data_IF_559172151025
#
_entry.id   IF_559172151025
#
_cell.length_a   1.000
_cell.length_b   1.000
_cell.length_c   1.000
_cell.angle_alpha   90.00
_cell.angle_beta   90.00
_cell.angle_gamma   90.00
#
_symmetry.space_group_name_H-M   'P 1'
#
loop_
_entity.id
_entity.type
_entity.pdbx_description
1 polymer ?
#
# COMPACT_ATOMS: atom_id res chain seq x y z
N UNK A 1 -49.50 -52.32 34.13
CA UNK A 1 -48.43 -53.19 34.22
C UNK A 1 -47.45 -52.50 33.55
N UNK A 2 -45.54 -52.41 33.79
CA UNK A 2 -44.86 -52.72 34.82
C UNK A 2 -44.08 -51.14 34.97
N UNK A 3 -43.44 -50.63 35.83
CA UNK A 3 -42.32 -50.30 36.01
C UNK A 3 -41.41 -50.93 37.39
N UNK A 4 -40.18 -51.14 37.66
CA UNK A 4 -39.39 -50.43 37.48
C UNK A 4 -37.72 -51.19 37.63
N UNK A 5 -36.55 -50.42 36.91
CA UNK A 5 -35.21 -50.10 37.83
C UNK A 5 -34.18 -50.22 36.44
N UNK A 6 -32.92 -49.12 36.67
CA UNK A 6 -31.97 -48.87 37.13
C UNK A 6 -31.09 -49.50 37.22
N UNK A 7 -29.84 -48.78 37.18
CA UNK A 7 -28.08 -49.17 37.28
C UNK A 7 -27.48 -48.16 36.69
N UNK A 8 -26.44 -47.22 37.19
CA UNK A 8 -25.78 -46.58 38.09
C UNK A 8 -24.52 -46.78 37.69
N UNK A 9 -23.64 -46.02 37.69
CA UNK A 9 -21.89 -45.55 37.56
C UNK A 9 -21.68 -44.44 36.55
N UNK A 10 -20.87 -43.08 37.08
CA UNK A 10 -20.30 -42.85 38.38
C UNK A 10 -19.84 -41.79 38.14
N UNK A 11 -20.09 -40.71 38.32
CA UNK A 11 -19.12 -39.71 38.58
C UNK A 11 -18.31 -39.72 39.73
N UNK A 12 -17.07 -39.31 39.54
CA UNK A 12 -15.74 -39.20 40.52
C UNK A 12 -15.39 -37.49 40.01
N UNK A 13 -15.80 -37.28 41.41
CA UNK A 13 -15.20 -36.04 41.48
C UNK A 13 -14.03 -36.15 42.46
N UNK A 14 -12.92 -35.08 43.00
CA UNK A 14 -11.80 -34.75 43.23
C UNK A 14 -10.86 -33.72 42.30
N UNK A 15 -10.63 -32.82 43.71
CA UNK A 15 -11.04 -32.35 44.99
C UNK A 15 -9.73 -31.08 45.11
N UNK A 16 -10.35 -30.05 46.28
CA UNK A 16 -9.70 -29.08 46.31
C UNK A 16 -9.18 -29.00 47.21
N UNK A 17 -7.46 -28.77 47.79
CA UNK A 17 -6.45 -29.11 48.86
C UNK A 17 -5.38 -28.03 48.61
N UNK A 18 -5.59 -27.21 49.30
CA UNK A 18 -4.61 -25.83 49.77
C UNK A 18 -3.11 -26.09 49.89
N UNK A 19 -1.76 -25.43 49.95
CA UNK A 19 -1.06 -25.37 50.26
C UNK A 19 -0.21 -23.90 49.77
N UNK A 20 -0.25 -22.77 50.19
CA UNK A 20 0.47 -21.63 51.02
C UNK A 20 2.01 -21.20 50.63
N UNK A 21 1.60 -20.07 49.93
CA UNK A 21 2.88 -19.07 50.70
C UNK A 21 4.14 -18.83 50.31
N UNK A 22 4.91 -18.16 49.60
CA UNK A 22 6.21 -17.55 49.88
C UNK A 22 5.93 -16.47 48.78
N UNK A 23 5.74 -15.14 49.74
CA UNK A 23 6.42 -13.82 49.44
C UNK A 23 8.23 -13.79 49.24
N UNK A 24 8.36 -13.01 48.51
CA UNK A 24 9.50 -12.22 48.33
C UNK A 24 11.02 -12.83 47.69
N UNK A 25 11.09 -12.30 46.47
CA UNK A 25 12.66 -11.70 46.28
C UNK A 25 12.47 -10.57 45.13
N UNK A 26 12.64 -9.18 45.84
CA UNK A 26 12.89 -7.69 45.12
C UNK A 26 14.39 -8.37 44.45
N UNK A 27 14.47 -8.36 42.95
CA UNK A 27 15.65 -8.57 42.40
C UNK A 27 15.37 -7.36 41.62
N UNK A 28 16.30 -6.32 42.09
CA UNK A 28 17.06 -4.74 41.10
C UNK A 28 17.33 -5.37 39.83
N UNK A 29 16.69 -5.28 39.20
CA UNK A 29 17.16 -5.06 37.75
C UNK A 29 17.83 -3.16 37.21
N UNK A 30 18.90 -3.54 37.41
CA UNK A 30 19.84 -1.97 37.02
C UNK A 30 19.51 -1.64 35.50
N UNK A 31 19.01 0.16 36.23
CA UNK A 31 19.17 0.92 35.02
C UNK A 31 20.27 0.52 33.64
N UNK A 32 19.42 0.20 33.08
CA UNK A 32 20.70 0.57 31.24
C UNK A 32 19.51 1.60 30.68
N UNK A 33 20.36 2.56 30.00
CA UNK A 33 19.24 3.52 29.42
C UNK A 33 18.80 3.09 28.13
N UNK A 34 17.24 3.46 28.19
CA UNK A 34 17.11 3.55 26.44
C UNK A 34 17.50 4.08 25.75
N UNK A 35 18.12 3.28 24.59
CA UNK A 35 18.47 3.74 23.73
C UNK A 35 16.94 3.84 22.62
N UNK A 36 17.15 4.97 22.17
CA UNK A 36 16.21 5.44 21.07
C UNK A 36 15.58 4.54 20.36
N UNK A 37 13.83 4.33 20.64
CA UNK A 37 13.22 3.66 19.00
C UNK A 37 14.19 4.17 17.81
N UNK A 38 14.84 3.64 16.94
CA UNK A 38 14.90 3.58 15.68
C UNK A 38 14.01 4.44 15.17
N UNK A 39 14.02 6.11 14.60
CA UNK A 39 13.02 6.24 13.46
C UNK A 39 12.80 5.16 12.40
N UNK A 40 11.33 5.04 12.01
CA UNK A 40 11.53 4.43 10.39
C UNK A 40 12.13 5.55 9.75
N UNK A 41 13.89 5.45 9.71
CA UNK A 41 14.55 5.78 8.75
C UNK A 41 14.62 4.61 7.46
N UNK A 42 14.10 5.00 6.21
CA UNK A 42 14.75 4.18 5.54
C UNK A 42 16.29 5.00 5.09
N UNK A 43 16.91 4.76 6.42
CA UNK A 43 18.76 4.62 6.64
C UNK A 43 19.55 3.70 6.16
N UNK A 44 19.26 2.94 5.04
CA UNK A 44 19.53 1.91 4.27
C UNK A 44 20.83 2.28 4.15
N UNK A 45 21.94 1.76 4.31
CA UNK A 45 23.44 2.17 3.68
C UNK A 45 23.68 0.76 2.72
N UNK A 46 22.37 0.34 1.58
CA UNK A 46 22.70 -0.67 0.73
C UNK A 46 23.55 -0.80 -0.47
N UNK A 47 23.66 1.22 -0.41
CA UNK A 47 24.03 1.18 -1.71
C UNK A 47 25.16 0.37 -2.27
N UNK A 48 25.42 -0.51 -3.22
CA UNK A 48 26.03 -0.83 -4.11
C UNK A 48 27.28 0.29 -4.02
N UNK A 49 28.55 0.13 -3.66
CA UNK A 49 29.55 1.24 -3.92
C UNK A 49 29.77 1.21 -5.37
N UNK A 50 28.65 1.97 -6.14
CA UNK A 50 29.20 2.02 -7.23
C UNK A 50 30.20 2.47 -8.24
N UNK A 51 30.85 3.42 -6.96
CA UNK A 51 32.19 3.92 -7.39
C UNK A 51 33.51 3.32 -6.94
N UNK A 52 33.51 1.93 -6.35
CA UNK A 52 34.40 1.76 -6.04
C UNK A 52 34.93 0.68 -7.57
N UNK A 53 33.64 0.38 -8.29
CA UNK A 53 34.19 -0.68 -9.93
C UNK A 53 34.69 0.27 -10.68
N UNK A 54 34.33 1.81 -10.72
CA UNK A 54 34.34 2.53 -11.88
C UNK A 54 35.72 3.31 -11.61
N UNK A 55 36.23 3.61 -10.54
CA UNK A 55 37.66 3.94 -10.17
C UNK A 55 38.44 2.82 -10.77
N UNK A 56 38.82 1.44 -10.98
CA UNK A 56 38.97 0.46 -11.57
C UNK A 56 39.37 0.62 -12.90
N UNK A 57 38.60 1.34 -13.62
CA UNK A 57 38.69 1.90 -15.33
C UNK A 57 39.51 3.17 -15.56
N UNK A 58 40.37 2.19 -16.22
CA UNK A 58 41.45 3.25 -16.68
C UNK A 58 41.01 3.63 -18.32
N UNK A 59 40.43 5.08 -17.94
CA UNK A 59 40.12 6.12 -18.75
C UNK A 59 40.93 6.66 -20.28
N UNK A 60 42.27 6.62 -19.34
CA UNK A 60 43.42 7.15 -20.60
C UNK A 60 44.06 6.46 -21.65
N UNK A 61 43.26 4.96 -21.58
CA UNK A 61 43.82 4.40 -23.07
C UNK A 61 42.60 4.37 -24.18
N UNK A 62 42.66 4.40 -25.19
CA UNK A 62 41.50 4.88 -26.67
C UNK A 62 40.56 3.50 -26.95
N UNK A 63 39.96 2.93 -25.87
CA UNK A 63 39.49 1.69 -26.00
C UNK A 63 39.09 0.84 -25.34
N UNK A 64 37.85 0.52 -24.95
CA UNK A 64 37.13 -0.83 -24.15
C UNK A 64 37.46 -1.93 -24.56
N UNK A 65 38.42 -3.31 -24.00
CA UNK A 65 38.75 -4.28 -24.58
C UNK A 65 37.94 -5.04 -23.96
N UNK A 66 37.42 -6.27 -24.64
CA UNK A 66 36.40 -7.12 -24.23
C UNK A 66 37.17 -8.00 -22.90
N UNK A 67 38.21 -8.06 -22.62
CA UNK A 67 39.09 -8.16 -21.56
C UNK A 67 38.61 -7.29 -20.06
N UNK A 68 38.93 -5.77 -20.11
CA UNK A 68 38.57 -5.06 -19.60
C UNK A 68 36.79 -5.07 -18.83
N UNK A 69 35.76 -5.46 -20.05
CA UNK A 69 34.56 -5.70 -19.70
C UNK A 69 34.39 -7.21 -19.11
N UNK A 70 34.83 -7.60 -19.37
CA UNK A 70 35.03 -9.28 -18.92
C UNK A 70 35.68 -9.20 -17.20
N UNK A 71 36.53 -8.06 -16.92
CA UNK A 71 37.11 -8.03 -15.49
C UNK A 71 35.73 -7.25 -14.80
N UNK A 72 34.79 -6.28 -15.34
CA UNK A 72 34.28 -5.69 -14.71
C UNK A 72 32.80 -6.60 -14.79
N UNK A 73 32.50 -6.81 -15.42
CA UNK A 73 31.34 -8.72 -15.52
C UNK A 73 31.66 -9.07 -14.13
N UNK A 74 32.86 -9.85 -13.93
CA UNK A 74 33.36 -10.68 -13.26
C UNK A 74 33.28 -9.99 -11.90
N UNK A 75 33.99 -8.88 -10.91
CA UNK A 75 33.69 -7.92 -10.08
C UNK A 75 32.05 -7.90 -9.75
N UNK A 76 31.50 -7.69 -10.80
CA UNK A 76 29.68 -7.64 -10.23
C UNK A 76 29.38 -9.03 -9.60
N UNK A 77 29.59 -10.38 -10.49
CA UNK A 77 29.92 -11.71 -10.43
C UNK A 77 30.29 -11.96 -8.78
N UNK A 78 31.15 -12.03 -8.40
CA UNK A 78 32.11 -12.12 -7.25
C UNK A 78 31.14 -11.12 -6.25
N UNK A 79 30.10 -10.08 -6.56
CA UNK A 79 29.65 -9.22 -5.62
C UNK A 79 28.21 -10.02 -5.15
N UNK A 80 27.88 -10.94 -6.00
CA UNK A 80 26.98 -11.87 -6.60
C UNK A 80 26.90 -13.29 -5.73
N UNK A 81 27.86 -13.64 -5.44
CA UNK A 81 28.77 -14.57 -4.69
C UNK A 81 28.01 -15.01 -3.20
N UNK A 82 27.44 -15.94 -3.28
CA UNK A 82 26.64 -16.13 -1.87
C UNK A 82 27.35 -16.44 -0.91
N UNK A 83 28.46 -17.05 -0.72
CA UNK A 83 29.79 -17.65 -0.07
C UNK A 83 29.85 -16.21 0.63
N UNK A 84 30.17 -15.05 -0.19
CA UNK A 84 30.84 -13.68 0.22
C UNK A 84 30.12 -12.72 0.87
N UNK A 85 28.76 -12.27 -0.25
CA UNK A 85 27.80 -11.20 0.23
C UNK A 85 26.53 -11.43 1.01
N UNK A 86 26.47 -10.21 2.44
CA UNK A 86 25.60 -10.44 2.97
C UNK A 86 24.22 -10.10 2.09
N UNK A 87 23.83 -10.12 1.11
CA UNK A 87 22.20 -9.85 0.46
C UNK A 87 21.68 -11.41 0.89
N UNK A 88 22.43 -12.91 0.54
CA UNK A 88 21.81 -14.01 0.64
C UNK A 88 21.74 -14.12 1.91
N UNK A 89 22.79 -14.16 2.96
CA UNK A 89 22.74 -14.70 3.94
C UNK A 89 21.42 -13.83 4.97
N UNK A 90 21.25 -12.66 4.84
CA UNK A 90 20.42 -12.08 6.10
C UNK A 90 18.85 -11.94 4.96
N UNK A 91 18.68 -12.21 3.31
CA UNK A 91 17.54 -12.66 2.62
C UNK A 91 17.15 -14.32 3.48
N UNK A 92 18.24 -14.83 3.77
CA UNK A 92 17.70 -16.51 4.04
C UNK A 92 17.24 -16.18 5.48
N UNK A 93 17.57 -15.56 6.53
CA UNK A 93 17.86 -15.13 7.85
C UNK A 93 16.11 -14.22 8.02
N UNK A 94 15.71 -13.57 6.92
CA UNK A 94 14.51 -13.39 7.16
C UNK A 94 13.66 -13.86 6.07
N UNK A 95 13.48 -14.76 5.51
CA UNK A 95 12.64 -16.00 4.93
C UNK A 95 12.79 -16.34 6.20
N UNK A 96 13.60 -17.17 6.97
CA UNK A 96 13.24 -18.25 7.98
C UNK A 96 12.39 -16.98 9.61
N UNK A 97 12.64 -16.34 9.45
CA UNK A 97 11.96 -15.54 10.35
C UNK A 97 10.24 -15.59 10.55
N UNK A 98 9.40 -17.54 10.96
CA UNK A 98 8.65 -17.12 10.76
C UNK A 98 7.79 -16.55 11.79
N UNK A 99 6.64 -16.07 11.80
CA UNK A 99 6.08 -15.05 12.50
C UNK A 99 5.58 -16.03 13.04
N UNK A 100 5.63 -15.53 14.77
CA UNK A 100 5.40 -16.35 16.25
C UNK A 100 4.01 -16.67 15.99
N UNK A 101 3.42 -17.72 17.04
CA UNK A 101 2.41 -18.30 17.24
C UNK A 101 1.11 -17.39 17.19
N UNK A 102 0.30 -16.97 16.52
CA UNK A 102 -1.02 -16.18 16.84
C UNK A 102 -1.38 -14.77 15.84
N UNK A 103 0.49 -14.58 15.06
CA UNK A 103 -0.20 -13.67 13.86
C UNK A 103 -0.39 -14.68 12.82
N UNK A 104 -1.24 -13.36 11.94
CA UNK A 104 -1.58 -14.01 10.41
C UNK A 104 -0.50 -14.03 9.80
N UNK A 105 -0.24 -14.90 8.97
CA UNK A 105 1.10 -15.07 8.01
C UNK A 105 0.06 -14.31 6.23
N UNK A 106 0.35 -13.07 6.17
CA UNK A 106 0.45 -12.57 4.36
C UNK A 106 1.06 -13.20 3.69
N UNK A 107 0.93 -14.43 2.86
CA UNK A 107 2.08 -15.36 2.03
C UNK A 107 2.32 -14.05 1.39
N UNK A 108 1.30 -13.18 0.79
CA UNK A 108 1.64 -12.29 -0.52
C UNK A 108 2.60 -11.24 -0.22
N UNK A 109 2.12 -10.38 0.74
CA UNK A 109 2.96 -9.48 1.40
C UNK A 109 4.86 -10.29 1.94
N UNK A 110 4.51 -11.48 2.39
CA UNK A 110 5.72 -11.90 2.56
C UNK A 110 6.77 -12.01 1.45
N UNK A 111 6.28 -12.54 0.36
CA UNK A 111 6.64 -13.04 -1.11
C UNK A 111 7.31 -11.90 -2.37
N UNK A 112 6.38 -10.78 -1.75
CA UNK A 112 6.74 -9.14 -2.27
C UNK A 112 7.54 -8.91 -1.34
N UNK A 113 7.83 -8.78 -0.55
CA UNK A 113 9.05 -7.83 0.35
C UNK A 113 10.08 -8.87 0.23
N UNK A 114 10.26 -10.02 0.19
CA UNK A 114 11.67 -10.72 0.08
C UNK A 114 11.91 -11.21 -1.30
N UNK A 115 11.24 -11.36 -1.99
CA UNK A 115 11.33 -12.12 -3.30
C UNK A 115 11.23 -11.28 -4.48
N UNK A 116 10.04 -10.22 -4.61
CA UNK A 116 9.73 -9.53 -6.05
C UNK A 116 10.11 -8.00 -5.72
N UNK A 117 9.76 -7.60 -4.83
CA UNK A 117 10.56 -6.24 -4.36
C UNK A 117 12.14 -5.81 -4.73
N UNK A 118 12.81 -6.90 -4.35
CA UNK A 118 14.35 -7.08 -4.13
C UNK A 118 14.98 -7.25 -5.83
N UNK A 119 14.45 -8.67 -6.07
CA UNK A 119 14.05 -8.59 -7.28
C UNK A 119 14.17 -7.49 -8.61
N UNK A 120 12.73 -6.97 -8.49
CA UNK A 120 12.52 -5.85 -8.89
C UNK A 120 13.52 -4.24 -9.12
N UNK A 121 13.55 -4.01 -8.06
CA UNK A 121 14.70 -2.66 -7.57
C UNK A 121 15.76 -2.94 -8.00
N UNK A 122 16.24 -4.10 -8.39
CA UNK A 122 17.14 -4.30 -8.77
C UNK A 122 17.48 -4.44 -10.34
N UNK A 123 16.55 -4.89 -11.03
CA UNK A 123 16.17 -4.58 -12.20
C UNK A 123 15.94 -3.06 -12.74
N UNK A 124 15.18 -2.42 -11.83
CA UNK A 124 14.64 -0.79 -12.18
C UNK A 124 16.31 -0.22 -12.16
N UNK A 125 17.27 -0.46 -11.01
CA UNK A 125 18.43 -0.07 -10.93
C UNK A 125 19.67 -0.30 -12.11
N UNK A 126 18.80 -1.58 -12.71
CA UNK A 126 20.24 -2.04 -13.98
C UNK A 126 19.35 -0.99 -15.67
N UNK A 127 17.78 -1.03 -15.59
CA UNK A 127 17.75 -0.48 -16.78
C UNK A 127 17.96 1.09 -16.72
N UNK A 128 17.97 1.68 -15.72
CA UNK A 128 18.13 3.23 -14.92
C UNK A 128 19.48 3.62 -15.15
N UNK A 129 20.24 2.49 -15.09
CA UNK A 129 21.94 2.89 -15.40
C UNK A 129 22.53 3.14 -16.26
N UNK A 130 24.09 3.55 -16.55
CA UNK A 130 24.26 4.18 -17.84
C UNK A 130 24.72 2.68 -18.56
N UNK A 131 25.53 1.80 -18.32
CA UNK A 131 25.36 0.56 -18.73
C UNK A 131 24.33 0.15 -19.08
N UNK A 132 23.05 0.40 -18.22
CA UNK A 132 21.33 -0.52 -18.94
C UNK A 132 21.34 0.26 -20.40
N UNK A 133 21.09 2.06 -19.94
CA UNK A 133 21.09 2.51 -21.46
C UNK A 133 21.95 2.55 -22.47
N UNK A 134 23.04 1.73 -22.41
CA UNK A 134 24.08 1.75 -23.54
C UNK A 134 23.58 0.10 -23.81
N UNK A 135 23.74 -0.77 -23.45
CA UNK A 135 23.40 -2.43 -23.88
C UNK A 135 21.74 -2.39 -24.09
N UNK A 136 20.73 -1.56 -23.55
CA UNK A 136 18.96 -1.91 -24.18
C UNK A 136 19.07 -0.82 -25.32
N UNK A 137 19.81 0.19 -25.66
CA UNK A 137 19.69 0.82 -26.90
C UNK A 137 20.14 -0.03 -27.94
N UNK A 138 20.50 -1.21 -27.90
CA UNK A 138 21.30 -2.20 -28.53
C UNK A 138 19.76 -3.66 -28.55
N UNK A 139 19.51 -3.89 -27.59
CA UNK A 139 19.15 -4.93 -27.73
C UNK A 139 17.16 -4.87 -28.21
N UNK A 140 16.88 -3.44 -27.78
CA UNK A 140 15.26 -2.91 -27.80
C UNK A 140 15.32 -2.71 -29.10
N UNK A 141 16.27 -2.17 -30.14
CA UNK A 141 15.96 -1.15 -31.49
C UNK A 141 15.38 -2.23 -32.28
N UNK A 142 15.44 -3.59 -32.33
CA UNK A 142 14.62 -4.35 -32.98
C UNK A 142 13.15 -4.14 -32.98
N UNK A 143 13.22 -4.24 -31.50
CA UNK A 143 11.27 -4.50 -31.02
C UNK A 143 11.18 -2.84 -31.20
N UNK A 144 11.67 -1.79 -30.61
CA UNK A 144 10.87 -0.36 -31.12
C UNK A 144 10.61 0.07 -32.47
N UNK A 145 11.64 -0.57 -33.36
CA UNK A 145 11.51 -0.77 -35.01
C UNK A 145 10.02 -1.10 -35.43
N UNK A 146 10.30 -2.31 -34.59
CA UNK A 146 8.71 -3.64 -35.12
C UNK A 146 7.72 -3.53 -34.31
N UNK A 147 7.49 -3.04 -33.11
CA UNK A 147 6.04 -3.10 -32.30
C UNK A 147 6.58 -1.40 -31.60
N UNK A 148 7.20 -0.31 -31.56
CA UNK A 148 7.11 0.55 -30.87
C UNK A 148 7.07 0.47 -29.62
N UNK A 149 7.65 -0.55 -29.01
CA UNK A 149 7.76 -0.65 -27.76
C UNK A 149 9.14 -1.51 -27.52
N UNK A 150 9.85 -1.26 -26.44
CA UNK A 150 11.16 -1.80 -25.74
C UNK A 150 10.82 -3.57 -25.33
N UNK A 151 11.90 -4.36 -24.99
CA UNK A 151 12.09 -5.29 -24.99
C UNK A 151 12.52 -5.42 -23.03
N UNK A 152 13.07 -4.60 -22.79
CA UNK A 152 13.18 -4.22 -21.36
C UNK A 152 13.33 -2.77 -21.50
N UNK A 153 12.74 -2.39 -20.41
CA UNK A 153 12.75 -0.96 -20.35
C UNK A 153 11.14 -0.53 -19.86
N UNK A 154 11.45 0.49 -19.00
CA UNK A 154 9.85 1.29 -18.66
C UNK A 154 9.17 1.84 -19.45
N UNK A 155 8.03 1.75 -19.16
CA UNK A 155 6.94 2.96 -20.27
C UNK A 155 7.09 4.33 -19.84
N UNK A 156 6.66 5.46 -21.44
CA UNK A 156 6.86 6.54 -21.03
C UNK A 156 5.82 7.13 -20.69
N UNK A 157 5.64 7.99 -19.18
CA UNK A 157 5.26 8.39 -18.47
C UNK A 157 4.13 9.49 -19.21
N UNK A 158 2.98 10.10 -19.38
CA UNK A 158 2.38 11.03 -20.37
C UNK A 158 2.01 10.11 -21.67
N UNK A 159 2.48 9.36 -22.07
CA UNK A 159 2.17 8.57 -23.59
C UNK A 159 1.25 8.82 -23.65
N UNK A 160 0.43 9.51 -24.80
CA UNK A 160 -0.83 9.65 -25.44
C UNK A 160 -0.10 9.46 -27.00
N UNK A 161 0.30 9.24 -27.52
CA UNK A 161 1.03 8.48 -28.82
C UNK A 161 -0.15 7.40 -29.26
N UNK A 162 -0.16 7.44 -30.52
CA UNK A 162 -0.54 6.76 -31.67
C UNK A 162 0.86 5.51 -31.16
N UNK A 163 1.52 3.99 -31.14
CA UNK A 163 1.95 3.34 -31.73
C UNK A 163 1.91 3.22 -33.00
N UNK A 164 2.84 3.55 -34.09
CA UNK A 164 2.88 3.79 -36.21
C UNK A 164 3.74 2.51 -36.56
N UNK A 165 4.59 1.75 -35.34
CA UNK A 165 5.31 0.60 -35.80
C UNK A 165 4.46 0.00 -36.39
N UNK A 166 5.85 -0.97 -36.89
CA UNK A 166 5.31 -2.18 -38.37
C UNK A 166 4.04 -3.27 -37.71
N UNK A 167 4.04 -3.75 -36.68
CA UNK A 167 3.22 -4.41 -36.26
C UNK A 167 2.62 -3.76 -34.91
N UNK A 168 3.42 -2.79 -34.10
CA UNK A 168 2.29 -2.07 -33.30
C UNK A 168 0.93 -1.29 -33.78
N UNK A 169 0.71 -0.86 -34.82
CA UNK A 169 -0.19 -0.23 -35.72
C UNK A 169 -1.39 -1.66 -35.34
N UNK A 170 -1.37 -3.17 -35.15
CA UNK A 170 -2.17 -3.43 -34.85
C UNK A 170 -3.47 -3.65 -33.50
N UNK A 171 -2.40 -2.73 -32.64
CA UNK A 171 -2.68 -2.73 -31.42
C UNK A 171 -2.75 -3.78 -30.30
N UNK A 172 -2.44 -4.83 -31.00
CA UNK A 172 -1.92 -5.96 -30.03
C UNK A 172 -0.95 -5.99 -28.84
N UNK A 173 -0.18 -5.07 -29.02
CA UNK A 173 1.49 -5.23 -28.68
C UNK A 173 1.49 -4.41 -27.79
N UNK A 174 0.41 -2.70 -27.39
CA UNK A 174 0.84 -2.13 -26.59
C UNK A 174 1.30 -0.77 -27.45
N UNK A 175 2.01 -0.45 -26.24
CA UNK A 175 2.55 1.58 -27.35
C UNK A 175 3.70 1.20 -26.32
N UNK A 176 4.32 2.76 -26.66
CA UNK A 176 5.24 3.14 -25.82
C UNK A 176 5.29 3.65 -24.33
N UNK A 177 4.17 3.74 -23.65
CA UNK A 177 3.23 4.36 -22.34
C UNK A 177 3.54 2.84 -21.48
N UNK A 178 3.45 1.41 -22.22
CA UNK A 178 3.87 0.35 -21.59
C UNK A 178 4.97 0.06 -21.12
N UNK A 179 5.26 -1.12 -20.51
CA UNK A 179 6.81 -1.25 -19.98
C UNK A 179 7.22 -2.32 -20.94
N UNK A 180 8.42 -2.62 -20.81
CA UNK A 180 9.09 -3.47 -22.54
C UNK A 180 8.51 -4.61 -22.29
N UNK A 181 8.24 -5.57 -23.33
CA UNK A 181 7.17 -6.96 -23.52
C UNK A 181 8.13 -8.07 -22.38
N UNK A 182 9.57 -8.43 -22.08
CA UNK A 182 9.92 -8.91 -20.92
C UNK A 182 9.90 -8.98 -19.69
N UNK A 183 10.48 -7.25 -19.48
CA UNK A 183 10.97 -6.41 -18.08
C UNK A 183 10.83 -5.42 -17.95
N UNK A 184 9.74 -4.11 -17.20
CA UNK A 184 9.74 -3.00 -17.47
C UNK A 184 7.95 -2.64 -16.93
N UNK A 185 8.47 -1.11 -16.11
CA UNK A 185 6.64 -1.16 -15.70
C UNK A 185 6.11 -0.04 -16.33
N UNK A 186 4.66 0.08 -16.63
CA UNK A 186 4.23 0.94 -16.87
C UNK A 186 4.43 2.46 -16.79
N UNK A 187 4.33 2.89 -17.71
CA UNK A 187 4.44 4.77 -17.38
C UNK A 187 3.03 5.20 -16.82
N UNK A 188 3.44 6.29 -15.95
CA UNK A 188 1.83 6.91 -15.50
C UNK A 188 1.27 7.59 -16.74
N UNK A 189 -0.43 7.65 -16.60
CA UNK A 189 -1.29 8.34 -17.39
C UNK A 189 -0.97 9.38 -17.34
N UNK A 190 -1.89 10.39 -18.24
CA UNK A 190 -1.82 11.92 -18.66
C UNK A 190 -2.32 12.22 -17.19
N UNK A 191 -2.02 13.21 -17.06
CA UNK A 191 -2.71 13.93 -15.59
C UNK A 191 -4.14 15.14 -16.85
N UNK A 192 -5.37 15.93 -16.29
CA UNK A 192 -6.05 16.28 -16.53
C UNK A 192 -7.12 15.46 -17.09
N UNK A 193 -6.91 14.96 -18.40
CA UNK A 193 -8.17 13.81 -18.66
C UNK A 193 -8.21 12.38 -18.49
N UNK A 194 -7.48 12.05 -17.03
CA UNK A 194 -7.73 10.69 -16.70
C UNK A 194 -6.78 9.82 -17.70
N UNK A 195 -5.41 10.24 -18.36
CA UNK A 195 -5.24 9.24 -18.92
C UNK A 195 -5.20 7.86 -18.27
N UNK A 196 -5.22 6.48 -19.22
CA UNK A 196 -5.10 5.06 -18.35
C UNK A 196 -3.07 5.39 -18.33
N UNK A 197 -2.92 4.52 -17.24
CA UNK A 197 -1.14 4.11 -16.87
C UNK A 197 -1.06 3.09 -18.01
N UNK A 198 0.25 2.83 -17.73
CA UNK A 198 0.59 1.73 -18.95
C UNK A 198 0.44 0.42 -18.54
N UNK A 199 0.44 -0.50 -18.98
CA UNK A 199 0.50 -2.00 -18.47
C UNK A 199 2.21 -2.16 -18.54
N UNK A 200 2.64 -3.28 -17.02
CA UNK A 200 3.94 -3.61 -17.40
C UNK A 200 4.01 -4.88 -18.94
N UNK A 201 4.83 -5.28 -19.14
CA UNK A 201 5.09 -6.56 -19.91
C UNK A 201 5.00 -8.37 -19.24
N UNK A 202 6.15 -8.97 -19.54
CA UNK A 202 6.14 -10.35 -18.95
C UNK A 202 6.32 -9.98 -17.09
N UNK A 203 7.06 -9.21 -16.93
CA UNK A 203 7.56 -9.34 -15.25
C UNK A 203 7.41 -7.07 -14.99
N UNK A 204 6.63 -6.89 -14.22
CA UNK A 204 6.94 -5.47 -13.64
C UNK A 204 5.39 -5.34 -13.30
N UNK A 205 5.75 -3.63 -12.62
CA UNK A 205 4.33 -2.78 -12.61
C UNK A 205 3.55 -2.05 -13.22
N UNK A 206 2.15 -2.12 -13.50
CA UNK A 206 1.84 -1.56 -13.95
C UNK A 206 1.73 -0.22 -13.82
N UNK A 207 1.74 0.99 -14.81
CA UNK A 207 1.66 2.24 -14.38
C UNK A 207 0.67 3.10 -13.70
N UNK A 208 0.66 4.13 -12.69
CA UNK A 208 -0.61 4.41 -12.08
C UNK A 208 -1.59 5.07 -12.94
N UNK A 209 -2.75 5.12 -13.15
CA UNK A 209 -3.88 6.33 -13.81
C UNK A 209 -3.17 7.66 -13.43
N UNK A 210 -3.96 8.39 -14.48
CA UNK A 210 -3.73 10.28 -14.58
C UNK A 210 -4.89 10.66 -13.99
N UNK A 211 -4.43 11.70 -13.16
CA UNK A 211 -5.27 12.19 -12.35
C UNK A 211 -6.60 13.10 -13.32
N UNK A 212 -7.63 13.12 -13.07
CA UNK A 212 -8.78 13.92 -13.52
C UNK A 212 -8.95 15.24 -13.07
N UNK A 213 -9.10 15.95 -14.48
CA UNK A 213 -9.00 17.48 -14.04
C UNK A 213 -10.54 18.01 -13.96
N UNK A 214 -10.71 18.86 -13.39
CA UNK A 214 -12.27 19.48 -12.75
C UNK A 214 -13.17 18.46 -13.56
N UNK A 215 -13.98 18.23 -12.57
CA UNK A 215 -15.13 17.51 -13.40
C UNK A 215 -14.64 16.24 -14.17
N UNK A 216 -13.79 16.05 -14.09
CA UNK A 216 -12.84 14.94 -15.53
C UNK A 216 -12.45 13.33 -14.42
N UNK A 217 -13.34 12.47 -14.95
CA UNK A 217 -12.53 11.09 -14.53
C UNK A 217 -11.20 10.69 -14.73
N UNK A 218 -10.55 10.13 -13.24
CA UNK A 218 -9.28 9.90 -12.84
C UNK A 218 -9.26 8.18 -14.16
N UNK A 219 -7.67 8.58 -14.27
CA UNK A 219 -7.32 7.57 -15.49
C UNK A 219 -7.71 5.80 -14.51
N UNK A 220 -7.40 4.19 -15.37
CA UNK A 220 -7.60 3.29 -14.53
C UNK A 220 -6.01 3.38 -14.26
N UNK A 221 -5.21 2.42 -13.51
CA UNK A 221 -4.58 1.98 -13.38
C UNK A 221 -3.81 1.07 -14.39
N UNK A 222 -2.36 1.06 -15.05
CA UNK A 222 -2.26 -0.26 -15.91
C UNK A 222 -2.00 -1.62 -14.91
N UNK A 223 -2.14 -2.93 -16.14
CA UNK A 223 -2.01 -3.56 -15.43
C UNK A 223 -0.48 -4.59 -15.27
N UNK A 224 -0.38 -5.15 -13.73
CA UNK A 224 1.16 -5.25 -13.55
C UNK A 224 1.77 -6.52 -14.54
N UNK A 225 2.28 -6.73 -14.65
CA UNK A 225 3.43 -7.70 -15.59
C UNK A 225 2.57 -9.42 -15.73
N UNK A 226 2.45 -9.74 -16.80
CA UNK A 226 1.65 -10.81 -16.75
C UNK A 226 2.31 -12.09 -15.93
N UNK A 227 3.19 -12.44 -15.55
CA UNK A 227 3.34 -13.25 -14.92
C UNK A 227 3.67 -12.81 -13.12
N UNK A 228 4.25 -12.04 -13.33
CA UNK A 228 5.02 -11.43 -12.16
C UNK A 228 4.36 -9.76 -12.12
N UNK A 229 3.27 -9.09 -11.51
CA UNK A 229 3.57 -7.98 -11.15
C UNK A 229 2.32 -7.54 -10.27
N UNK A 230 2.76 -5.89 -9.77
CA UNK A 230 1.34 -5.15 -9.13
C UNK A 230 1.26 -3.86 -10.00
N UNK A 231 -0.23 -4.50 -10.31
CA UNK A 231 -1.14 -3.35 -11.20
C UNK A 231 -0.82 -1.69 -10.38
N UNK A 232 -1.28 -0.80 -11.06
CA UNK A 232 -1.16 0.80 -11.13
C UNK A 232 -2.17 0.74 -10.29
N UNK A 233 -2.03 2.09 -9.35
CA UNK A 233 -2.87 2.24 -8.68
C UNK A 233 -3.86 3.45 -9.39
N UNK A 234 -5.07 3.69 -9.96
CA UNK A 234 -6.78 4.16 -10.67
C UNK A 234 -5.90 5.54 -9.59
N UNK A 235 -6.07 6.41 -11.03
CA UNK A 235 -5.93 8.02 -10.71
C UNK A 235 -7.46 8.56 -10.26
N UNK A 236 -7.21 9.28 -9.02
CA UNK A 236 -8.36 9.91 -8.83
C UNK A 236 -9.11 10.91 -9.42
N UNK A 237 -10.57 11.29 -9.98
CA UNK A 237 -11.38 11.90 -10.40
C UNK A 237 -11.34 13.29 -10.04
N UNK A 238 -11.37 14.54 -10.83
CA UNK A 238 -11.37 15.79 -10.52
C UNK A 238 -12.57 15.92 -10.16
N UNK A 239 -12.49 17.13 -8.96
CA UNK A 239 -13.37 17.90 -8.20
C UNK A 239 -14.57 18.55 -9.26
N UNK A 240 -15.99 18.68 -9.05
CA UNK A 240 -16.35 19.34 -10.01
C UNK A 240 -16.23 21.34 -9.52
N UNK A 241 -16.50 21.86 -10.66
CA UNK A 241 -16.60 23.54 -10.55
C UNK A 241 -18.08 23.80 -10.14
N UNK A 242 -18.38 25.14 -10.20
CA UNK A 242 -19.63 25.33 -9.04
C UNK A 242 -20.86 24.80 -9.78
N UNK A 243 -21.63 23.80 -8.94
CA UNK A 243 -22.76 23.19 -9.20
C UNK A 243 -22.43 21.79 -10.51
N UNK A 244 -20.95 21.76 -11.08
CA UNK A 244 -20.64 20.72 -11.47
C UNK A 244 -20.43 19.41 -10.36
N UNK A 245 -20.95 18.35 -11.19
CA UNK A 245 -20.40 16.69 -10.32
C UNK A 245 -18.94 16.66 -10.09
N UNK A 246 -18.55 15.90 -9.42
CA UNK A 246 -17.50 15.74 -9.49
C UNK A 246 -16.84 14.36 -10.55
N UNK A 247 -15.44 13.98 -10.48
CA UNK A 247 -15.69 13.04 -11.40
C UNK A 247 -14.90 11.81 -10.98
N UNK A 248 -15.68 10.61 -11.27
CA UNK A 248 -15.38 9.14 -11.03
C UNK A 248 -13.98 8.89 -10.66
N UNK A 249 -12.81 8.78 -9.89
CA UNK A 249 -12.19 7.70 -9.80
C UNK A 249 -11.86 6.48 -10.56
N UNK A 250 -10.75 6.37 -11.35
CA UNK A 250 -10.13 5.11 -11.91
C UNK A 250 -10.04 3.85 -11.12
N UNK A 251 -10.21 2.77 -12.30
CA UNK A 251 -9.95 1.25 -11.71
C UNK A 251 -8.67 1.18 -11.30
N UNK A 252 -8.33 0.39 -10.25
CA UNK A 252 -6.91 0.22 -10.09
C UNK A 252 -6.05 -1.01 -10.68
N UNK A 253 -5.36 -1.55 -11.52
CA UNK A 253 -4.73 -2.37 -12.71
C UNK A 253 -4.30 -3.77 -12.03
N UNK A 254 -5.01 -5.10 -12.53
CA UNK A 254 -4.60 -5.89 -12.36
C UNK A 254 -3.30 -6.39 -11.88
N UNK A 255 -3.10 -7.60 -11.12
CA UNK A 255 -1.92 -7.69 -10.75
C UNK A 255 -1.21 -8.98 -11.68
N UNK A 256 -0.03 -9.49 -11.52
CA UNK A 256 0.57 -10.97 -12.75
C UNK A 256 -0.54 -12.03 -12.30
N UNK A 257 -0.34 -12.91 -13.21
CA UNK A 257 -1.02 -13.78 -13.31
C UNK A 257 -0.95 -15.31 -12.07
N UNK A 258 0.74 -15.35 -12.11
CA UNK A 258 1.35 -16.60 -11.52
C UNK A 258 0.89 -15.80 -9.81
N UNK A 259 1.66 -14.16 -9.57
CA UNK A 259 1.80 -13.73 -8.37
C UNK A 259 1.73 -11.88 -9.04
N UNK A 260 0.92 -11.30 -7.96
CA UNK A 260 1.11 -9.74 -8.22
C UNK A 260 -0.21 -9.53 -7.34
N UNK A 261 -0.36 -8.11 -6.69
CA UNK A 261 -1.36 -7.21 -5.98
C UNK A 261 -2.02 -6.94 -7.08
N UNK A 262 -3.30 -6.40 -7.25
CA UNK A 262 -4.25 -5.56 -7.72
C UNK A 262 -3.57 -4.03 -7.00
N UNK A 263 -3.33 -3.28 -7.99
CA UNK A 263 -3.77 -1.89 -7.65
C UNK A 263 -5.68 -1.07 -6.73
N UNK A 264 -4.51 -0.20 -5.96
CA UNK A 264 -6.11 0.55 -5.47
C UNK A 264 -6.76 1.42 -6.31
N UNK A 265 -7.98 1.47 -6.60
CA UNK A 265 -9.04 2.09 -7.19
C UNK A 265 -8.54 3.40 -6.67
N UNK A 266 -8.97 4.63 -7.36
CA UNK A 266 -8.83 6.06 -7.50
C UNK A 266 -9.98 6.90 -6.33
N UNK A 267 -9.85 7.78 -5.83
CA UNK A 267 -10.79 8.31 -5.13
C UNK A 267 -11.85 9.17 -6.09
N UNK A 268 -13.03 9.24 -5.60
CA UNK A 268 -13.62 10.58 -6.54
C UNK A 268 -13.45 11.25 -6.74
N UNK A 269 -13.68 12.13 -7.17
CA UNK A 269 -13.77 13.92 -6.77
C UNK A 269 -14.87 14.27 -5.86
N UNK A 270 -14.88 15.52 -5.64
CA UNK A 270 -15.96 16.39 -4.70
C UNK A 270 -17.04 16.64 -5.37
N UNK A 271 -18.25 16.95 -5.42
CA UNK A 271 -18.95 17.94 -6.28
C UNK A 271 -19.26 19.15 -6.00
N UNK A 272 -19.23 19.98 -6.95
CA UNK A 272 -19.07 21.89 -6.40
C UNK A 272 -19.95 21.75 -6.00
N UNK A 273 -19.72 23.47 -4.96
CA UNK A 273 -20.47 23.83 -4.37
C UNK A 273 -22.33 24.82 -4.97
N UNK A 274 -23.13 24.54 -4.35
CA UNK A 274 -24.06 25.20 -4.95
C UNK A 274 -24.49 26.58 -4.82
N UNK A 275 -25.01 27.40 -5.54
CA UNK A 275 -25.49 28.69 -5.59
C UNK A 275 -26.65 28.75 -4.95
N UNK A 276 -27.40 30.15 -5.19
CA UNK A 276 -28.90 30.60 -4.81
C UNK A 276 -29.51 30.03 -5.75
N UNK A 277 -29.63 30.31 -7.37
CA UNK A 277 -29.97 29.05 -8.41
C UNK A 277 -29.44 28.08 -9.24
N UNK A 278 -28.21 27.70 -8.26
CA UNK A 278 -27.66 26.37 -8.71
C UNK A 278 -27.05 25.43 -7.87
N UNK A 279 -27.60 24.28 -8.10
CA UNK A 279 -27.59 22.86 -7.31
C UNK A 279 -25.80 22.22 -7.09
N UNK A 280 -25.87 22.11 -5.62
CA UNK A 280 -24.31 21.57 -5.82
C UNK A 280 -24.82 20.44 -6.51
N UNK A 281 -23.50 20.38 -7.31
CA UNK A 281 -22.63 18.85 -8.09
C UNK A 281 -22.87 17.82 -6.60
N UNK A 282 -22.96 16.03 -7.41
CA UNK A 282 -22.76 15.37 -6.79
C UNK A 282 -21.69 14.89 -6.93
N UNK A 283 -21.10 14.19 -5.96
CA UNK A 283 -19.57 13.51 -5.73
C UNK A 283 -19.05 12.24 -6.77
N UNK A 284 -18.08 12.39 -7.22
CA UNK A 284 -17.93 11.24 -8.39
C UNK A 284 -17.45 9.99 -7.24
N UNK A 285 -18.06 8.89 -7.82
CA UNK A 285 -17.84 7.31 -7.33
C UNK A 285 -16.49 7.19 -7.56
N UNK A 286 -15.85 5.99 -6.06
CA UNK A 286 -14.44 6.15 -6.31
C UNK A 286 -14.41 4.88 -7.34
N UNK A 287 -13.45 4.41 -7.86
CA UNK A 287 -12.48 3.36 -8.48
C UNK A 287 -12.08 2.23 -7.64
N UNK A 288 -12.91 0.90 -8.58
CA UNK A 288 -12.76 -0.31 -7.74
C UNK A 288 -11.81 -0.64 -7.67
N UNK A 289 -10.66 -1.72 -7.08
CA UNK A 289 -10.02 -2.54 -6.47
C UNK A 289 -9.48 -3.44 -7.83
N UNK A 290 -8.07 -3.58 -8.22
CA UNK A 290 -8.06 -4.38 -9.42
C UNK A 290 -7.66 -5.71 -8.51
N UNK A 291 -7.87 -6.88 -9.86
CA UNK A 291 -7.55 -8.24 -9.12
C UNK A 291 -6.12 -8.45 -8.62
N UNK A 292 -6.10 -9.52 -7.44
CA UNK A 292 -4.77 -10.40 -7.76
C UNK A 292 -4.26 -11.03 -8.51
N UNK A 293 -3.31 -11.41 -8.33
CA UNK A 293 -2.95 -13.04 -9.14
C UNK A 293 -3.55 -13.97 -8.63
N UNK A 294 -3.48 -15.23 -9.46
CA UNK A 294 -3.87 -16.67 -8.84
C UNK A 294 -4.03 -16.93 -7.56
N UNK A 295 -2.41 -16.99 -7.07
CA UNK A 295 -1.57 -18.18 -6.16
C UNK A 295 -1.84 -17.17 -4.69
N UNK A 296 -1.05 -16.04 -4.90
CA UNK A 296 -0.55 -15.04 -4.10
C UNK A 296 -0.98 -13.94 -3.72
N UNK A 297 -1.54 -13.27 -4.90
CA UNK A 297 -2.09 -11.81 -5.24
C UNK A 297 -3.21 -11.53 -4.76
N UNK A 298 -2.90 -10.04 -3.76
CA UNK A 298 -3.68 -9.43 -3.02
C UNK A 298 -4.70 -8.85 -3.65
N UNK A 299 -6.02 -8.56 -3.66
CA UNK A 299 -6.72 -7.70 -4.52
C UNK A 299 -6.52 -6.37 -3.88
N UNK A 300 -6.65 -5.20 -4.89
CA UNK A 300 -6.29 -3.70 -4.87
C UNK A 300 -7.65 -3.63 -3.84
N UNK A 301 -7.28 -2.36 -2.96
CA UNK A 301 -8.74 -2.05 -2.27
C UNK A 301 -9.46 -0.98 -3.00
N UNK A 302 -10.50 -0.84 -2.99
CA UNK A 302 -11.53 0.15 -3.79
C UNK A 302 -11.14 1.51 -3.35
N UNK A 303 -11.13 2.61 -4.52
CA UNK A 303 -11.34 4.14 -4.00
C UNK A 303 -12.25 4.37 -3.36
N UNK A 304 -12.18 5.88 -2.37
CA UNK A 304 -13.57 6.70 -1.68
C UNK A 304 -14.15 7.43 -2.76
N UNK A 305 -15.50 7.22 -2.27
CA UNK A 305 -16.12 8.19 -3.40
C UNK A 305 -16.01 9.78 -2.85
N UNK A 306 -16.07 10.96 -3.67
CA UNK A 306 -16.61 12.13 -3.21
C UNK A 306 -17.47 12.09 -2.44
N UNK A 307 -18.04 13.20 -1.81
CA UNK A 307 -19.12 13.83 -1.32
C UNK A 307 -20.52 13.26 -1.87
N UNK A 308 -21.08 12.13 -1.38
CA UNK A 308 -22.50 11.67 -2.02
C UNK A 308 -22.29 10.44 -3.01
N UNK A 309 -20.91 10.52 -3.47
CA UNK A 309 -20.73 9.16 -4.07
C UNK A 309 -20.70 7.77 -3.39
N UNK A 310 -20.40 6.75 -4.40
CA UNK A 310 -20.41 5.78 -3.73
C UNK A 310 -18.77 5.37 -3.61
N UNK A 311 -18.47 4.60 -2.70
CA UNK A 311 -16.99 3.62 -2.62
C UNK A 311 -17.10 3.13 -3.68
N UNK A 312 -15.68 2.65 -3.78
CA UNK A 312 -15.17 1.62 -5.33
C UNK A 312 -15.04 -0.15 -4.44
N UNK A 313 -15.32 -1.55 -4.77
CA UNK A 313 -15.37 -2.13 -4.78
C UNK A 313 -13.94 -3.09 -4.41
N UNK A 314 -13.69 -3.64 -3.65
CA UNK A 314 -12.24 -4.27 -3.23
C UNK A 314 -12.15 -5.52 -4.15
N UNK A 315 -10.98 -5.42 -5.10
CA UNK A 315 -10.44 -6.98 -5.97
C UNK A 315 -10.45 -7.84 -6.04
N UNK A 316 -11.01 -8.85 -6.17
CA UNK A 316 -10.53 -10.19 -5.78
C UNK A 316 -9.08 -10.15 -5.28
N UNK A 317 -8.91 -11.24 -4.09
CA UNK A 317 -7.39 -11.88 -3.91
C UNK A 317 -7.12 -13.53 -5.09
N UNK A 318 -6.40 -13.51 -4.62
CA UNK A 318 -5.87 -15.12 -5.58
C UNK A 318 -6.09 -16.16 -4.30
N UNK A 319 -6.11 -17.40 -4.67
CA UNK A 319 -6.20 -19.02 -3.39
C UNK A 319 -5.72 -18.59 -2.01
N UNK A 320 -4.25 -18.30 -1.74
CA UNK A 320 -3.83 -17.59 -0.70
C UNK A 320 -3.65 -15.99 -0.60
N UNK A 321 -4.24 -15.41 -1.33
CA UNK A 321 -4.39 -13.70 -1.12
C UNK A 321 -5.69 -13.01 -0.54
N UNK A 322 -5.43 -12.05 -0.07
CA UNK A 322 -6.53 -11.54 0.28
C UNK A 322 -7.24 -10.63 -0.48
N UNK A 323 -8.86 -10.65 -0.68
CA UNK A 323 -9.12 -9.52 -1.20
C UNK A 323 -9.13 -8.20 -0.89
N UNK A 324 -9.43 -7.06 -1.39
CA UNK A 324 -9.37 -5.74 -1.23
C UNK A 324 -10.50 -5.51 -0.33
N UNK A 325 -10.10 -4.45 0.34
CA UNK A 325 -11.66 -3.78 0.72
C UNK A 325 -12.20 -2.90 0.02
N UNK A 326 -13.47 -2.91 -0.08
CA UNK A 326 -14.62 -2.27 -0.86
C UNK A 326 -14.23 -1.01 0.09
N UNK A 327 -14.68 0.11 -0.39
CA UNK A 327 -14.71 1.76 0.24
C UNK A 327 -16.17 1.55 0.76
N UNK A 328 -16.54 1.97 1.92
CA UNK A 328 -17.66 2.50 2.44
C UNK A 328 -17.74 3.29 3.28
N UNK A 329 -19.08 4.48 3.30
CA UNK A 329 -18.80 5.67 4.58
C UNK A 329 -18.50 4.97 5.69
N UNK A 330 -17.41 5.29 6.35
CA UNK A 330 -17.28 4.88 7.73
C UNK A 330 -16.89 6.54 8.25
N UNK A 331 -17.17 7.22 8.12
CA UNK A 331 -17.57 9.08 8.97
C UNK A 331 -18.81 9.29 8.32
N UNK A 332 -19.46 9.69 9.13
CA UNK A 332 -20.98 9.96 8.79
C UNK A 332 -20.83 11.75 9.40
N UNK A 333 -19.63 11.86 9.51
CA UNK A 333 -19.86 13.85 9.75
C UNK A 333 -18.52 14.14 10.82
N UNK A 334 -17.83 15.10 10.35
CA UNK A 334 -16.61 15.68 11.72
C UNK A 334 -16.92 17.22 12.25
N UNK A 335 -17.02 17.44 13.29
CA UNK A 335 -16.94 18.64 13.47
C UNK A 335 -15.69 18.72 14.49
N UNK A 336 -15.13 20.35 14.18
CA UNK A 336 -14.02 21.28 15.04
C UNK A 336 -14.86 21.88 16.03
N UNK A 337 -14.53 21.80 17.24
CA UNK A 337 -14.69 22.50 18.10
C UNK A 337 -13.54 22.93 19.13
N UNK A 338 -13.93 23.90 20.37
CA UNK A 338 -12.92 24.47 21.27
C UNK A 338 -13.02 23.72 22.57
N UNK A 339 -12.56 23.07 23.55
CA UNK A 339 -12.11 22.36 24.08
C UNK A 339 -10.86 22.61 25.08
N UNK A 340 -11.08 23.10 26.18
CA UNK A 340 -10.09 23.06 27.03
C UNK A 340 -9.09 23.74 26.97
N UNK A 341 -9.25 24.82 25.90
CA UNK A 341 -8.09 26.28 25.51
C UNK A 341 -7.59 25.42 24.34
N UNK A 342 -7.84 24.45 23.52
CA UNK A 342 -7.36 24.06 22.78
C UNK A 342 -8.63 23.73 21.79
N UNK A 343 -7.84 23.15 20.09
CA UNK A 343 -9.14 22.82 19.38
C UNK A 343 -9.01 21.43 19.27
N UNK A 344 -10.46 20.57 19.30
CA UNK A 344 -10.89 18.92 19.19
C UNK A 344 -11.56 18.72 17.83
N UNK A 345 -10.94 17.78 17.26
CA UNK A 345 -11.86 17.89 15.86
C UNK A 345 -12.67 16.14 16.13
N UNK A 346 -14.20 16.61 16.78
CA UNK A 346 -14.81 14.92 16.72
C UNK A 346 -15.09 14.49 15.64
N UNK A 347 -14.81 13.08 15.17
CA UNK A 347 -15.07 12.34 14.30
C UNK A 347 -16.60 11.54 14.60
N UNK A 348 -17.77 11.34 14.12
CA UNK A 348 -18.89 10.79 14.05
C UNK A 348 -18.68 9.43 13.29
N UNK A 349 -18.72 8.21 13.46
CA UNK A 349 -18.73 7.27 12.72
C UNK A 349 -19.98 6.95 12.16
N UNK A 350 -20.22 5.96 10.69
CA UNK A 350 -20.98 5.54 10.37
C UNK A 350 -21.80 4.17 11.28
N UNK A 351 -22.82 3.82 11.53
CA UNK A 351 -22.96 2.27 11.65
C UNK A 351 -22.07 1.38 11.03
N UNK A 352 -21.50 1.45 9.62
CA UNK A 352 -20.39 0.86 9.17
C UNK A 352 -19.19 0.75 9.66
N UNK A 353 -19.01 2.25 9.99
CA UNK A 353 -17.48 2.54 10.74
C UNK A 353 -17.48 1.46 12.37
N UNK A 354 -18.37 2.07 12.41
CA UNK A 354 -18.78 1.11 14.13
C UNK A 354 -18.78 -0.21 14.18
N UNK A 355 -19.26 -0.66 13.34
CA UNK A 355 -19.27 -2.14 13.08
C UNK A 355 -17.80 -2.48 12.80
N UNK A 356 -17.04 -2.02 11.94
CA UNK A 356 -15.51 -2.52 11.70
C UNK A 356 -14.89 -1.97 12.69
N UNK A 357 -14.77 -1.20 13.22
CA UNK A 357 -13.46 -0.76 14.31
C UNK A 357 -13.81 -1.40 15.70
N UNK A 358 -15.34 -2.27 15.70
CA UNK A 358 -15.67 -3.33 16.86
C UNK A 358 -15.03 -4.87 16.23
N UNK A 359 -13.89 -4.52 15.05
CA UNK A 359 -13.49 -5.76 14.67
C UNK A 359 -11.84 -6.32 15.06
N UNK A 360 -11.73 -7.38 15.06
CA UNK A 360 -10.23 -7.09 15.17
C UNK A 360 -9.68 -7.47 13.58
N UNK A 361 -8.29 -6.53 13.29
CA UNK A 361 -7.43 -6.71 12.31
C UNK A 361 -8.31 -6.10 10.95
N UNK A 362 -9.17 -4.80 11.25
CA UNK A 362 -10.09 -3.66 10.30
C UNK A 362 -9.21 -2.39 10.35
N UNK A 363 -7.38 -2.81 10.39
CA UNK A 363 -6.76 -1.33 10.58
C UNK A 363 -6.52 -1.12 9.01
N UNK A 364 -7.08 -1.56 8.19
CA UNK A 364 -7.07 -1.47 6.31
C UNK A 364 -7.86 -0.04 6.24
N UNK A 365 -9.31 -1.49 6.85
CA UNK A 365 -10.67 0.17 6.52
C UNK A 365 -10.48 1.55 7.39
N UNK A 366 -9.71 1.07 8.61
CA UNK A 366 -9.05 2.18 9.42
C UNK A 366 -8.42 3.65 9.10
N UNK A 367 -7.40 3.51 8.02
CA UNK A 367 -6.76 4.00 6.87
C UNK A 367 -7.66 4.46 5.52
N UNK A 368 -9.05 3.34 5.37
CA UNK A 368 -9.38 4.19 4.76
C UNK A 368 -10.58 5.46 5.01
N UNK A 369 -10.85 5.06 6.80
CA UNK A 369 -11.58 5.68 7.14
C UNK A 369 -10.88 7.13 7.54
N UNK A 370 -9.71 6.83 7.65
CA UNK A 370 -8.90 8.32 8.08
C UNK A 370 -8.61 8.76 6.62
N UNK A 371 -8.83 8.44 5.28
CA UNK A 371 -9.10 9.22 4.52
C UNK A 371 -9.73 10.01 4.25
N UNK A 372 -11.03 9.55 4.98
CA UNK A 372 -12.34 10.49 4.55
C UNK A 372 -12.31 11.51 5.59
N UNK A 373 -11.69 11.29 6.87
CA UNK A 373 -11.12 12.24 7.58
C UNK A 373 -10.76 13.48 7.54
N UNK A 374 -9.72 13.26 6.65
CA UNK A 374 -8.83 14.30 6.11
C UNK A 374 -9.30 14.88 4.43
N UNK A 375 -10.05 13.89 4.00
CA UNK A 375 -10.66 14.61 2.75
C UNK A 375 -11.47 16.00 3.29
N UNK A 376 -12.32 15.53 4.29
CA UNK A 376 -13.10 16.64 4.87
C UNK A 376 -12.62 18.14 5.31
N UNK A 377 -11.18 17.34 5.80
CA UNK A 377 -10.49 18.34 7.11
C UNK A 377 -8.74 18.25 6.88
N UNK A 378 -8.72 18.89 5.59
CA UNK A 378 -7.19 18.60 5.21
C UNK A 378 -6.16 19.02 6.16
N UNK A 379 -6.36 20.19 7.41
CA UNK A 379 -5.77 20.74 8.49
C UNK A 379 -5.76 19.64 9.16
N UNK A 380 -6.44 18.90 9.51
CA UNK A 380 -6.56 17.21 10.47
C UNK A 380 -5.36 16.66 10.26
N UNK A 381 -4.58 16.62 9.12
CA UNK A 381 -3.17 15.66 9.25
C UNK A 381 -2.50 15.91 9.34
N UNK A 382 -2.15 16.69 10.70
CA UNK A 382 -1.24 16.82 11.45
C UNK A 382 -0.56 15.77 12.53
N UNK A 383 0.84 15.86 12.86
CA UNK A 383 1.42 14.60 13.68
C UNK A 383 0.60 14.12 14.96
N UNK A 384 0.40 12.82 14.78
CA UNK A 384 -0.41 12.46 16.29
C UNK A 384 -1.76 12.27 15.78
N UNK A 385 -2.50 12.93 15.10
CA UNK A 385 -4.00 12.62 15.10
C UNK A 385 -4.39 11.86 14.14
N UNK A 386 -3.69 11.39 13.65
CA UNK A 386 -3.82 9.78 12.86
C UNK A 386 -3.43 8.41 13.27
N UNK A 387 -3.06 8.59 13.98
CA UNK A 387 -2.61 7.81 15.68
C UNK A 387 -3.68 7.99 16.40
N UNK A 388 -4.08 8.54 17.16
CA UNK A 388 -5.01 8.80 17.66
C UNK A 388 -6.53 7.88 17.01
N UNK A 389 -7.01 8.70 16.10
CA UNK A 389 -7.75 8.13 15.46
C UNK A 389 -7.83 6.65 14.98
N UNK A 390 -6.32 6.25 14.61
CA UNK A 390 -6.42 4.65 14.31
C UNK A 390 -6.50 3.97 16.05
N UNK A 391 -5.87 4.61 17.18
CA UNK A 391 -6.31 3.81 18.36
C UNK A 391 -7.39 3.65 18.14
N UNK A 392 -8.46 5.22 18.50
CA UNK A 392 -10.11 4.60 18.57
C UNK A 392 -10.92 3.97 17.91
N UNK A 393 -10.25 3.50 16.59
CA UNK A 393 -10.96 2.62 15.62
C UNK A 393 -10.62 1.31 15.85
N UNK A 394 -9.27 1.39 16.64
CA UNK A 394 -9.05 -0.22 17.08
C UNK A 394 -8.96 -0.69 18.58
N UNK A 395 -9.70 0.14 19.23
CA UNK A 395 -10.13 0.33 21.04
C UNK A 395 -11.64 0.93 21.51
N UNK A 396 -11.86 1.78 20.97
CA UNK A 396 -13.29 2.62 21.38
C UNK A 396 -14.10 1.49 21.71
N UNK A 397 -14.52 1.18 20.19
CA UNK A 397 -15.30 -0.05 20.59
C UNK A 397 -14.93 -1.60 21.13
N UNK A 398 -14.11 -1.61 21.56
CA UNK A 398 -13.70 -2.76 22.38
C UNK A 398 -13.64 -2.09 23.89
N UNK A 399 -12.94 -1.25 24.62
CA UNK A 399 -12.62 -0.80 25.61
C UNK A 399 -13.80 0.50 26.22
N UNK A 400 -14.49 0.74 25.89
CA UNK A 400 -15.69 1.59 25.69
C UNK A 400 -16.73 2.47 24.53
N UNK A 401 -17.28 1.21 24.34
CA UNK A 401 -18.49 0.90 23.11
C UNK A 401 -19.69 1.88 23.22
N UNK A 402 -19.62 2.66 21.92
CA UNK A 402 -20.83 3.65 22.06
C UNK A 402 -20.21 5.06 22.12
N UNK A 403 -18.94 5.66 22.35
CA UNK A 403 -18.69 6.50 22.23
C UNK A 403 -19.48 7.86 21.31
N UNK A 404 -20.35 8.36 21.53
CA UNK A 404 -20.48 9.77 20.57
C UNK A 404 -20.03 9.88 19.11
N UNK A 405 -18.73 10.47 19.80
CA UNK A 405 -17.64 11.17 18.63
C UNK A 405 -16.34 10.32 19.24
N UNK A 406 -15.33 10.24 18.52
CA UNK A 406 -13.86 9.56 18.48
C UNK A 406 -13.25 11.50 18.29
N UNK A 407 -12.90 11.56 19.87
CA UNK A 407 -12.40 13.27 19.38
C UNK A 407 -10.42 13.62 19.36
N UNK A 408 -10.51 13.81 18.29
CA UNK A 408 -8.79 14.17 17.82
C UNK A 408 -7.97 15.36 17.98
N UNK A 409 -6.92 15.92 18.87
CA UNK A 409 -6.72 16.78 19.65
C UNK A 409 -4.95 17.06 18.80
N UNK A 410 -4.97 18.54 17.99
CA UNK A 410 -3.60 18.28 17.56
C UNK A 410 -2.69 18.90 18.20
N UNK A 411 -3.13 19.95 19.72
CA UNK A 411 -2.16 19.74 20.38
C UNK A 411 -1.51 18.78 21.59
N UNK A 412 -1.80 17.93 21.49
CA UNK A 412 -1.75 16.36 22.29
C UNK A 412 -0.04 15.95 21.56
N UNK A 413 0.29 15.22 22.84
CA UNK A 413 1.91 15.23 22.28
C UNK A 413 1.94 13.86 21.66
N UNK A 414 3.16 13.95 20.60
CA UNK A 414 3.52 12.62 19.75
C UNK A 414 3.96 11.78 20.61
N UNK A 415 3.32 10.20 20.92
CA UNK A 415 3.62 9.41 21.63
C UNK A 415 3.97 8.16 20.53
N UNK A 416 4.37 7.28 21.19
CA UNK A 416 4.60 5.72 20.75
C UNK A 416 3.00 5.22 20.87
N UNK A 417 3.01 4.19 20.04
CA UNK A 417 1.28 3.16 20.25
C UNK A 417 0.87 2.90 21.48
N UNK A 418 2.08 2.09 22.37
CA UNK A 418 2.02 1.69 23.55
C UNK A 418 1.50 2.66 24.47
N UNK A 419 1.95 3.93 24.56
CA UNK A 419 1.41 5.16 24.87
C UNK A 419 0.28 5.67 25.32
N UNK A 420 0.01 5.65 23.33
CA UNK A 420 -1.52 6.02 23.00
C UNK A 420 -2.23 4.99 23.71
N UNK A 421 -1.91 3.78 23.56
CA UNK A 421 -3.52 2.92 24.18
C UNK A 421 -3.31 2.87 25.95
N UNK A 422 -1.81 3.31 26.30
CA UNK A 422 -1.79 3.08 27.85
C UNK A 422 -2.64 4.70 27.93
N UNK A 423 -2.96 5.51 27.25
CA UNK A 423 -3.81 6.89 27.79
C UNK A 423 -5.49 7.35 27.04
N UNK A 424 -5.95 5.74 26.98
CA UNK A 424 -7.29 5.94 26.40
C UNK A 424 -7.00 6.50 25.18
N UNK A 425 -6.40 6.60 23.94
CA UNK A 425 -6.01 6.98 22.85
C UNK A 425 -6.41 8.44 22.38
N UNK A 426 -5.97 9.50 23.93
CA UNK A 426 -5.55 10.79 23.79
C UNK A 426 -5.37 11.38 25.23
N UNK A 427 -3.86 11.22 24.41
CA UNK A 427 -2.31 11.16 25.59
C UNK A 427 -2.60 13.04 26.33
N UNK A 428 -1.93 13.43 27.29
CA UNK A 428 -1.25 14.90 27.66
C UNK A 428 -2.04 15.78 28.16
N UNK A 429 -3.44 15.04 28.17
CA UNK A 429 -4.26 15.67 28.97
C UNK A 429 -5.81 15.53 28.98
N UNK A 430 -6.61 16.20 29.74
CA UNK A 430 -8.07 15.39 30.01
C UNK A 430 -8.85 15.18 28.73
N UNK A 431 -9.29 13.93 29.34
CA UNK A 431 -10.77 13.68 27.68
C UNK A 431 -11.68 14.35 28.05
N UNK A 432 -12.33 14.91 26.40
CA UNK A 432 -13.20 15.54 26.53
C UNK A 432 -14.70 14.45 26.86
N UNK A 433 -15.60 14.62 27.28
CA UNK A 433 -16.34 14.21 27.94
C UNK A 433 -17.12 13.93 26.20
N UNK A 434 -18.08 12.49 26.51
CA UNK A 434 -18.61 12.06 25.34
C UNK A 434 -20.24 12.21 25.79
#
# INVERSE_FOLDING_TARGET
>A
MRTPRRGSGGIRALSAGRVAGALGAAAVLGLTPATPASPAQADWDWGIDLIAPMAAVDTTEPGLDLGSLMELAQTWVDQLDPATNAFFSTTIDAVLALPGPGQAFDAAAWLDQFFYAPLHASLQEWITSPFGEFSLGLINAPFVTLFGRDLIGDGIDGYDGVNDSVFGQWGGFGDAGDGGFLFGNGGAGVDGAGGAGGDAGFFGHGGAGGLGATGAVGGDGGAGGWFMGIGGTGGAGGDGDLGGDGGNGGTGGAGGWWLGSGGSGGAGGDGGAGWADIEAGNGGAGGDGGAGGLLLGRGGDGGLGGEGGAGGLGGPGGWLGASGISASPYVERTQWVEYDGGTSLRVYPTDTGRTEAGEAGTLRQGEQAWSEVVNRNPDANTAGMREQFLCHWQFAEFILPGKTSWNLEPWRPVVSTLSMLANGCNPGGAEEPF
#
